data_IF_582098132052
#
_entry.id   IF_582098132052
#
_cell.length_a   1.000
_cell.length_b   1.000
_cell.length_c   1.000
_cell.angle_alpha   90.00
_cell.angle_beta   90.00
_cell.angle_gamma   90.00
#
_symmetry.space_group_name_H-M   'P 1'
#
loop_
_entity.id
_entity.type
_entity.pdbx_description
1 polymer ?
#
# COMPACT_ATOMS: atom_id res chain seq x y z
N UNK A 1 -7.46 44.19 53.62
CA UNK A 1 -7.89 43.62 52.30
C UNK A 1 -7.30 41.92 52.47
N UNK A 2 -8.48 41.29 52.47
CA UNK A 2 -8.39 39.93 52.09
C UNK A 2 -7.44 39.16 51.07
N UNK A 3 -5.99 38.51 51.78
CA UNK A 3 -4.92 37.91 50.93
C UNK A 3 -5.64 36.87 50.47
N UNK A 4 -6.26 36.49 48.95
CA UNK A 4 -6.29 34.93 48.95
C UNK A 4 -4.78 33.96 48.65
N UNK A 5 -5.57 33.06 49.51
CA UNK A 5 -4.30 31.97 49.78
C UNK A 5 -4.63 31.18 48.31
N UNK A 6 -3.71 31.23 47.88
CA UNK A 6 -3.37 30.27 46.55
C UNK A 6 -3.88 28.96 46.60
N UNK A 7 -4.39 28.34 46.48
CA UNK A 7 -4.58 26.38 46.09
C UNK A 7 -3.81 25.64 45.51
N UNK A 8 -3.05 26.65 44.45
CA UNK A 8 -2.36 25.78 43.79
C UNK A 8 -0.80 25.03 44.41
N UNK A 9 -0.60 25.72 45.62
CA UNK A 9 0.96 25.33 46.35
C UNK A 9 0.58 24.04 47.05
N UNK A 10 -0.50 23.85 47.39
CA UNK A 10 -0.91 22.72 48.50
C UNK A 10 -0.89 20.96 47.85
N UNK A 11 -1.11 21.58 46.31
CA UNK A 11 -1.02 20.22 45.70
C UNK A 11 0.06 19.72 45.47
N UNK A 12 1.79 20.27 45.53
CA UNK A 12 2.66 19.92 44.98
C UNK A 12 3.85 18.99 46.18
N UNK A 13 2.75 18.84 47.68
CA UNK A 13 3.63 18.73 48.96
C UNK A 13 3.30 17.37 48.93
N UNK A 14 2.19 16.67 48.26
CA UNK A 14 1.84 15.19 47.91
C UNK A 14 3.08 14.09 47.21
N UNK A 15 3.84 14.94 46.21
CA UNK A 15 4.98 14.45 45.92
C UNK A 15 5.46 14.20 46.52
N UNK A 16 5.53 12.98 47.05
CA UNK A 16 6.34 11.80 48.12
C UNK A 16 7.13 11.45 47.20
N UNK A 17 8.24 11.64 47.22
CA UNK A 17 9.95 11.20 46.07
C UNK A 17 9.65 9.72 46.86
N UNK A 18 8.94 8.67 45.90
CA UNK A 18 9.45 7.17 46.14
C UNK A 18 10.07 6.88 45.16
N UNK A 19 10.94 7.26 45.61
CA UNK A 19 12.65 6.96 45.60
C UNK A 19 12.65 5.65 45.64
N UNK A 20 11.64 4.39 45.52
CA UNK A 20 12.04 3.17 45.75
C UNK A 20 10.96 2.07 45.66
N UNK A 21 11.40 1.01 44.55
CA UNK A 21 11.09 -0.18 44.15
C UNK A 21 9.37 -0.16 44.20
N UNK A 22 9.26 -0.18 42.50
CA UNK A 22 7.96 -0.07 42.49
C UNK A 22 7.68 -1.34 40.69
N UNK A 23 7.64 -2.16 40.48
CA UNK A 23 7.89 -3.12 39.22
C UNK A 23 6.55 -2.41 38.76
N UNK A 24 7.34 -1.86 37.31
CA UNK A 24 5.91 -1.20 36.51
C UNK A 24 6.02 -2.63 35.43
N UNK A 25 4.45 -3.54 35.62
CA UNK A 25 4.27 -4.57 34.87
C UNK A 25 4.84 -3.37 33.42
N UNK A 26 5.78 -3.77 32.54
CA UNK A 26 5.93 -3.73 30.83
C UNK A 26 3.99 -3.03 30.64
N UNK A 27 4.02 -1.97 30.64
CA UNK A 27 3.01 -1.77 29.80
C UNK A 27 2.98 -2.12 28.15
N UNK A 28 2.73 -2.75 27.49
CA UNK A 28 2.72 -2.36 26.00
C UNK A 28 1.84 -1.40 25.66
N UNK A 29 2.82 -0.28 25.15
CA UNK A 29 2.60 1.13 24.86
C UNK A 29 2.49 0.84 23.24
N UNK A 30 2.16 -0.67 22.81
CA UNK A 30 1.75 -0.37 21.26
C UNK A 30 0.63 -0.39 21.36
N UNK A 31 -0.18 0.93 20.59
CA UNK A 31 -1.43 1.62 20.47
C UNK A 31 -1.98 0.15 19.15
N UNK A 32 -3.43 0.16 19.41
CA UNK A 32 -3.68 -1.32 18.43
C UNK A 32 -4.19 -1.02 17.24
N UNK A 33 -3.46 0.37 16.67
CA UNK A 33 -3.51 0.65 15.36
C UNK A 33 -2.52 1.38 15.01
N UNK A 34 -1.65 1.44 15.52
CA UNK A 34 -0.03 1.12 14.74
C UNK A 34 0.47 0.13 14.01
N UNK A 35 0.37 -0.86 14.17
CA UNK A 35 0.50 -1.81 13.16
C UNK A 35 -0.65 -1.82 12.22
N UNK A 36 -1.80 -1.54 12.09
CA UNK A 36 -2.54 -1.26 11.16
C UNK A 36 -1.82 0.12 10.19
N UNK A 37 -1.43 1.37 11.01
CA UNK A 37 -0.89 1.83 10.07
C UNK A 37 0.84 1.24 9.75
N UNK A 38 1.42 0.42 10.27
CA UNK A 38 2.52 0.31 9.62
C UNK A 38 2.17 -0.52 8.55
N UNK A 39 1.14 -1.51 8.45
CA UNK A 39 0.94 -2.70 7.33
C UNK A 39 0.46 -1.69 6.08
N UNK A 40 0.13 -0.24 5.95
CA UNK A 40 0.02 0.34 4.78
C UNK A 40 1.38 1.00 4.68
N UNK A 41 2.11 0.67 5.37
CA UNK A 41 3.65 2.02 4.99
C UNK A 41 4.61 0.30 4.34
N UNK A 42 4.72 -0.26 4.72
CA UNK A 42 5.26 -1.87 4.39
C UNK A 42 5.19 -2.34 2.72
N UNK A 43 6.09 -2.00 1.71
CA UNK A 43 5.24 -2.67 0.14
C UNK A 43 4.83 -3.72 0.51
N UNK A 44 4.07 -4.57 -0.85
CA UNK A 44 3.42 -5.96 -0.30
C UNK A 44 4.50 -7.20 -0.31
N UNK A 45 5.53 -6.26 -0.82
CA UNK A 45 6.86 -7.46 -1.54
C UNK A 45 8.14 -7.21 -0.62
N UNK A 46 7.55 -6.88 0.92
CA UNK A 46 8.93 -6.69 1.84
C UNK A 46 9.57 -7.92 2.07
N UNK A 47 8.81 -9.01 2.68
CA UNK A 47 9.18 -10.15 2.81
C UNK A 47 10.11 -10.98 1.75
N UNK A 48 9.82 -10.63 0.43
CA UNK A 48 10.66 -11.19 -0.72
C UNK A 48 11.81 -10.44 -0.95
N UNK A 49 11.76 -8.89 -0.63
CA UNK A 49 13.04 -8.39 -0.69
C UNK A 49 13.97 -8.69 0.42
N UNK A 50 13.48 -8.58 1.83
CA UNK A 50 14.40 -9.14 2.81
C UNK A 50 14.76 -10.35 2.64
N UNK A 51 14.21 -11.18 1.91
CA UNK A 51 14.43 -12.81 1.78
C UNK A 51 15.70 -12.88 0.95
N UNK A 52 15.58 -11.83 -0.01
CA UNK A 52 16.40 -11.82 -1.56
C UNK A 52 18.21 -11.13 -0.81
N UNK A 53 17.24 -9.84 0.07
CA UNK A 53 18.53 -9.55 0.44
C UNK A 53 19.75 -10.26 1.77
N UNK A 54 19.03 -10.50 2.79
CA UNK A 54 19.47 -11.12 3.44
C UNK A 54 19.42 -12.61 3.75
N UNK A 55 18.56 -13.43 2.35
CA UNK A 55 18.84 -15.32 2.53
C UNK A 55 17.91 -15.55 3.79
N UNK A 56 17.47 -14.44 4.49
CA UNK A 56 16.68 -15.51 5.61
C UNK A 56 15.51 -15.65 5.35
N UNK A 57 14.73 -16.63 5.99
CA UNK A 57 13.31 -17.15 5.96
C UNK A 57 12.25 -16.94 7.19
N UNK A 58 11.10 -16.53 7.34
CA UNK A 58 10.73 -16.75 8.40
C UNK A 58 10.52 -17.78 8.85
N UNK A 59 10.44 -17.65 10.43
CA UNK A 59 10.64 -19.01 10.88
C UNK A 59 9.24 -19.20 11.37
N UNK A 60 8.16 -18.91 11.48
CA UNK A 60 6.52 -19.05 11.47
C UNK A 60 6.22 -19.95 10.47
N UNK A 61 6.77 -19.71 8.86
CA UNK A 61 6.54 -20.81 7.65
C UNK A 61 6.22 -22.12 7.84
N UNK A 62 5.36 -22.94 7.27
CA UNK A 62 5.52 -24.30 7.35
C UNK A 62 6.47 -24.65 6.46
N UNK A 63 6.73 -26.21 6.39
CA UNK A 63 7.41 -26.78 5.26
C UNK A 63 6.95 -26.20 3.67
N UNK A 64 6.16 -26.51 3.31
CA UNK A 64 5.17 -26.49 2.59
C UNK A 64 5.56 -24.85 1.71
N UNK A 65 4.63 -23.94 2.62
CA UNK A 65 4.83 -22.51 2.61
C UNK A 65 5.87 -21.56 2.25
N UNK A 66 7.60 -22.77 3.12
CA UNK A 66 8.59 -22.35 2.79
C UNK A 66 9.39 -22.04 1.31
N UNK A 67 8.83 -24.16 0.81
CA UNK A 67 9.16 -24.29 -0.35
C UNK A 67 8.35 -23.69 -1.49
N UNK A 68 6.94 -22.96 -1.59
CA UNK A 68 6.34 -22.03 -2.17
C UNK A 68 7.13 -21.17 -1.96
N UNK A 69 6.98 -19.98 -0.98
CA UNK A 69 7.71 -18.96 -1.34
C UNK A 69 8.86 -19.03 -1.47
N UNK A 70 9.77 -19.73 -1.62
CA UNK A 70 11.30 -19.87 -2.59
C UNK A 70 10.95 -19.58 -3.87
N UNK A 71 9.95 -20.90 -4.10
CA UNK A 71 9.70 -20.90 -5.69
C UNK A 71 9.41 -19.34 -6.12
N UNK A 72 8.56 -18.91 -5.22
CA UNK A 72 7.98 -17.74 -6.04
C UNK A 72 9.13 -16.41 -5.85
N UNK A 73 10.08 -16.78 -5.14
CA UNK A 73 10.90 -15.38 -4.96
C UNK A 73 11.77 -16.11 -6.18
N UNK A 74 11.89 -16.45 -7.10
CA UNK A 74 12.79 -17.01 -8.53
C UNK A 74 12.46 -16.53 -9.42
N UNK A 75 11.21 -15.62 -9.43
CA UNK A 75 10.71 -14.62 -10.66
C UNK A 75 11.18 -13.32 -9.89
N UNK A 76 11.90 -12.76 -8.79
CA UNK A 76 12.35 -11.64 -8.55
C UNK A 76 14.01 -11.58 -8.30
N UNK A 77 14.41 -10.85 -8.54
CA UNK A 77 15.62 -10.14 -8.47
C UNK A 77 15.83 -8.32 -7.46
N UNK A 78 16.69 -9.05 -6.27
CA UNK A 78 16.80 -7.63 -5.42
C UNK A 78 18.20 -6.35 -5.72
N UNK A 79 17.69 -4.97 -6.23
CA UNK A 79 19.07 -4.72 -6.36
C UNK A 79 18.31 -3.18 -5.56
N UNK A 80 18.73 -2.79 -4.56
CA UNK A 80 18.71 -1.96 -3.39
C UNK A 80 18.50 -0.60 -4.13
N UNK A 81 17.40 0.20 -3.95
CA UNK A 81 16.39 0.13 -3.13
C UNK A 81 14.79 -0.64 -3.68
N UNK A 82 15.26 -1.38 -5.02
CA UNK A 82 14.39 -1.64 -5.70
C UNK A 82 13.99 -3.61 -5.65
N UNK A 83 13.15 -3.64 -5.89
CA UNK A 83 13.05 -4.75 -6.43
C UNK A 83 12.44 -5.19 -7.84
N UNK A 84 12.69 -6.06 -8.27
CA UNK A 84 12.34 -6.30 -10.25
C UNK A 84 11.70 -7.75 -9.97
N UNK A 85 10.97 -7.99 -11.12
CA UNK A 85 9.87 -9.08 -11.54
C UNK A 85 10.42 -9.57 -13.04
N UNK A 86 10.50 -10.78 -13.13
CA UNK A 86 10.76 -11.42 -14.19
C UNK A 86 9.37 -11.81 -14.69
N UNK A 87 9.19 -11.01 -16.01
CA UNK A 87 7.94 -11.50 -16.37
C UNK A 87 8.06 -12.85 -17.16
N UNK A 88 6.45 -13.44 -17.18
CA UNK A 88 6.72 -14.58 -18.40
C UNK A 88 7.57 -13.96 -19.56
N UNK A 89 6.87 -13.09 -19.73
CA UNK A 89 7.68 -12.35 -21.73
C UNK A 89 9.34 -12.45 -20.99
N UNK A 90 10.01 -12.79 -20.25
CA UNK A 90 11.20 -12.02 -19.71
C UNK A 90 11.67 -11.26 -19.81
N UNK A 91 10.64 -10.00 -19.81
CA UNK A 91 11.01 -8.46 -19.52
C UNK A 91 10.86 -8.36 -17.85
N UNK A 92 12.02 -7.53 -17.51
CA UNK A 92 12.19 -7.48 -16.12
C UNK A 92 11.74 -5.83 -15.95
N UNK A 93 10.90 -6.03 -15.02
CA UNK A 93 10.12 -4.87 -14.34
C UNK A 93 10.05 -4.23 -12.93
N UNK A 94 10.18 -3.10 -12.77
CA UNK A 94 10.15 -2.80 -11.50
C UNK A 94 8.77 -3.12 -10.59
N UNK A 95 8.82 -3.66 -9.34
CA UNK A 95 7.73 -4.07 -8.65
C UNK A 95 7.67 -2.35 -7.56
N UNK A 96 6.18 -2.29 -8.24
CA UNK A 96 5.73 -1.05 -7.85
C UNK A 96 5.03 -0.81 -5.93
N UNK A 97 5.18 -0.05 -5.34
CA UNK A 97 4.58 0.07 -4.14
C UNK A 97 3.16 0.44 -4.18
N UNK A 98 2.33 0.33 -2.99
CA UNK A 98 0.98 0.87 -3.25
C UNK A 98 0.97 2.11 -3.27
N UNK A 99 1.94 3.10 -2.23
CA UNK A 99 2.28 4.31 -2.55
C UNK A 99 2.22 5.02 -3.74
N UNK A 100 3.18 4.41 -4.35
CA UNK A 100 3.28 5.33 -6.44
C UNK A 100 2.52 4.85 -7.47
N UNK A 101 1.40 3.77 -6.92
CA UNK A 101 0.39 3.10 -7.76
C UNK A 101 -0.30 4.19 -8.23
N UNK A 102 -1.01 4.84 -7.47
CA UNK A 102 -1.89 5.38 -8.16
C UNK A 102 -1.40 6.73 -9.08
N UNK A 103 -0.16 7.52 -8.95
CA UNK A 103 0.41 8.28 -9.91
C UNK A 103 0.86 7.51 -10.91
N UNK A 104 1.46 6.50 -11.06
CA UNK A 104 1.71 5.29 -12.51
C UNK A 104 0.51 5.35 -13.20
N UNK A 105 -0.72 5.14 -12.59
CA UNK A 105 -1.90 4.79 -12.97
C UNK A 105 -2.38 5.60 -13.87
N UNK A 106 -2.20 7.00 -12.79
CA UNK A 106 -2.95 8.09 -13.36
C UNK A 106 -2.58 8.21 -14.96
N UNK A 107 -0.79 8.25 -15.00
CA UNK A 107 -0.07 8.51 -16.00
C UNK A 107 0.01 7.56 -17.14
N UNK A 108 -0.15 6.46 -16.77
CA UNK A 108 -0.44 5.37 -17.58
C UNK A 108 -1.99 5.70 -18.44
N UNK A 109 -2.93 5.80 -17.88
CA UNK A 109 -4.19 6.30 -17.97
C UNK A 109 -4.45 7.53 -18.94
N UNK A 110 -3.66 8.42 -18.51
CA UNK A 110 -4.16 9.94 -19.16
C UNK A 110 -2.60 9.52 -20.45
N UNK A 111 -3.97 10.06 -21.57
CA UNK A 111 -2.80 9.75 -23.16
C UNK A 111 -2.26 11.31 -22.97
N UNK A 112 -0.64 11.78 -23.44
CA UNK A 112 -0.36 12.76 -23.79
C UNK A 112 -0.97 13.89 -25.02
N UNK A 113 -1.61 12.68 -25.93
CA UNK A 113 -2.12 13.11 -26.78
C UNK A 113 -3.89 12.53 -27.18
N UNK A 114 -4.61 13.04 -26.61
CA UNK A 114 -6.11 12.82 -26.71
C UNK A 114 -7.09 12.05 -26.17
N UNK A 115 -6.90 11.35 -25.27
CA UNK A 115 -7.07 9.74 -24.90
C UNK A 115 -7.59 9.70 -23.40
N UNK A 116 -8.70 8.76 -22.43
CA UNK A 116 -8.35 8.41 -21.51
C UNK A 116 -8.34 6.93 -21.62
N UNK A 117 -7.58 5.89 -21.31
CA UNK A 117 -7.31 4.22 -21.72
C UNK A 117 -8.49 3.85 -20.86
N UNK A 118 -8.80 2.81 -21.40
CA UNK A 118 -9.31 1.31 -20.96
C UNK A 118 -8.59 0.92 -19.81
N UNK A 119 -8.88 0.28 -19.00
CA UNK A 119 -8.56 -0.91 -18.08
C UNK A 119 -7.26 -2.00 -18.80
N UNK A 120 -7.72 -2.42 -19.69
CA UNK A 120 -6.58 -3.29 -20.30
C UNK A 120 -5.60 -2.31 -21.15
N UNK A 121 -5.74 -1.43 -21.37
CA UNK A 121 -4.59 -0.55 -22.28
C UNK A 121 -3.75 0.48 -21.11
N UNK A 122 -4.65 0.71 -20.28
CA UNK A 122 -3.49 1.09 -18.76
C UNK A 122 -3.00 0.22 -18.07
N UNK A 123 -3.13 -1.19 -18.01
CA UNK A 123 -2.07 -2.02 -17.75
C UNK A 123 -0.91 -2.70 -18.66
N UNK A 124 -1.61 -2.17 -19.82
CA UNK A 124 -0.11 -2.76 -21.01
C UNK A 124 0.52 -1.73 -21.35
N UNK A 125 0.23 -0.39 -20.73
CA UNK A 125 0.79 1.07 -20.52
C UNK A 125 1.94 0.77 -19.27
N UNK A 126 1.15 0.16 -18.37
CA UNK A 126 2.02 0.02 -17.45
C UNK A 126 2.85 -1.00 -17.30
N UNK A 127 2.73 -2.26 -18.03
CA UNK A 127 3.61 -3.04 -18.04
C UNK A 127 4.71 -2.38 -19.17
N UNK A 128 4.17 -1.80 -20.09
CA UNK A 128 5.78 -1.36 -21.14
C UNK A 128 6.43 -0.35 -20.56
N UNK A 129 5.68 0.04 -19.81
CA UNK A 129 6.85 1.02 -18.86
C UNK A 129 7.76 0.64 -17.53
N UNK A 130 7.74 -0.73 -17.81
CA UNK A 130 8.90 -1.07 -17.10
C UNK A 130 7.93 -1.15 -15.88
N UNK A 131 6.93 -1.63 -15.32
CA UNK A 131 6.62 -1.16 -13.93
C UNK A 131 5.30 -2.47 -13.53
N UNK A 132 5.77 -3.47 -12.28
CA UNK A 132 4.65 -4.51 -11.96
C UNK A 132 4.13 -4.34 -10.65
N UNK A 133 2.67 -4.83 -10.30
CA UNK A 133 2.33 -5.20 -9.32
C UNK A 133 1.65 -6.50 -9.25
N UNK A 134 1.33 -7.07 -8.25
CA UNK A 134 0.13 -8.30 -8.71
C UNK A 134 -1.04 -8.31 -9.66
N UNK A 135 -1.83 -7.32 -8.97
CA UNK A 135 -3.04 -6.55 -9.02
C UNK A 135 -2.92 -5.63 -9.93
N UNK A 136 -2.28 -5.16 -10.73
CA UNK A 136 -2.29 -4.35 -11.76
C UNK A 136 -3.94 -4.78 -12.91
N UNK A 137 -3.51 -6.17 -13.06
CA UNK A 137 -4.71 -5.66 -14.20
C UNK A 137 -6.43 -5.36 -13.21
N UNK A 138 -6.59 -5.82 -11.79
CA UNK A 138 -7.87 -5.18 -11.43
C UNK A 138 -7.45 -4.03 -11.04
N UNK A 139 -6.48 -3.35 -10.60
CA UNK A 139 -6.22 -2.59 -10.11
C UNK A 139 -6.28 -0.73 -11.32
N UNK A 140 -5.94 -1.42 -12.60
CA UNK A 140 -5.92 -0.52 -13.89
C UNK A 140 -7.74 -0.34 -14.33
N UNK A 141 -8.11 -1.65 -13.60
CA UNK A 141 -9.55 -2.00 -14.41
C UNK A 141 -10.54 -1.17 -13.43
N UNK A 142 -10.05 -1.11 -12.36
CA UNK A 142 -11.09 -0.55 -11.40
C UNK A 142 -10.75 1.37 -10.85
N UNK A 143 -9.60 1.87 -11.42
CA UNK A 143 -8.99 3.20 -11.78
C UNK A 143 -9.67 3.41 -13.30
N UNK A 144 -9.69 2.60 -14.35
CA UNK A 144 -10.62 3.13 -16.01
C UNK A 144 -12.03 3.15 -15.13
N UNK A 145 -12.59 2.71 -14.62
CA UNK A 145 -14.22 2.64 -14.23
C UNK A 145 -14.74 3.72 -13.22
N UNK A 146 -13.86 3.94 -12.73
CA UNK A 146 -13.76 4.75 -11.36
C UNK A 146 -13.58 6.70 -12.21
N UNK A 147 -12.86 6.46 -13.49
CA UNK A 147 -12.47 7.73 -14.07
C UNK A 147 -14.23 8.30 -14.22
N UNK A 148 -14.24 9.83 -13.84
CA UNK A 148 -15.64 10.80 -14.45
C UNK A 148 -15.46 10.77 -14.98
N UNK A 149 -14.59 11.13 -15.79
CA UNK A 149 -14.61 11.40 -17.49
C UNK A 149 -14.75 10.57 -18.84
N UNK A 150 -14.49 9.10 -18.33
CA UNK A 150 -14.87 8.06 -18.95
C UNK A 150 -16.13 7.90 -18.16
N UNK A 151 -16.67 7.97 -17.54
CA UNK A 151 -18.01 7.35 -17.07
C UNK A 151 -19.10 7.76 -17.88
N UNK A 152 -18.67 9.83 -18.08
CA UNK A 152 -19.85 10.49 -18.68
C UNK A 152 -19.89 10.49 -19.77
N UNK A 153 -18.38 9.70 -20.88
CA UNK A 153 -18.24 9.86 -22.12
C UNK A 153 -18.70 8.25 -22.60
N UNK A 154 -18.62 7.02 -21.40
CA UNK A 154 -19.40 6.18 -22.15
C UNK A 154 -20.94 6.11 -22.58
N UNK A 155 -20.78 5.40 -23.81
CA UNK A 155 -22.22 5.33 -24.67
C UNK A 155 -23.35 5.44 -23.28
N UNK A 156 -24.05 5.99 -23.61
CA UNK A 156 -25.50 5.92 -22.85
C UNK A 156 -26.17 4.52 -23.70
N UNK A 157 -26.11 3.59 -22.50
CA UNK A 157 -27.14 1.85 -23.23
C UNK A 157 -28.54 2.11 -23.78
N UNK A 158 -29.20 1.45 -24.68
CA UNK A 158 -30.12 1.27 -25.24
C UNK A 158 -31.47 1.31 -24.39
N UNK A 159 -30.86 0.77 -23.03
CA UNK A 159 -32.16 1.35 -22.08
C UNK A 159 -32.27 2.62 -21.52
N UNK A 160 -31.77 3.28 -21.54
CA UNK A 160 -31.60 5.22 -21.40
C UNK A 160 -32.07 5.80 -22.93
N UNK A 161 -32.13 5.19 -24.10
CA UNK A 161 -32.76 5.70 -25.17
C UNK A 161 -34.04 6.40 -24.91
N UNK A 162 -34.44 7.54 -25.00
CA UNK A 162 -36.14 8.05 -24.93
C UNK A 162 -36.75 7.19 -26.10
N UNK A 163 -38.03 6.94 -25.57
CA UNK A 163 -38.84 5.98 -26.72
C UNK A 163 -39.00 7.16 -27.76
N UNK A 164 -38.57 6.53 -29.33
CA UNK A 164 -39.68 7.26 -30.38
C UNK A 164 -40.91 6.76 -30.27
N UNK A 165 -41.80 8.01 -30.04
CA UNK A 165 -43.16 8.12 -30.76
C UNK A 165 -43.12 8.09 -31.98
N UNK A 166 -43.60 7.01 -32.49
CA UNK A 166 -44.19 6.87 -34.19
C UNK A 166 -45.16 7.28 -34.34
#
# INVERSE_FOLDING_TARGET
>A
RKGCENVVAYNLSRLTLLSSSCDFPNLDDSFPYEHAFIFDRVPWYADIANYLASGVLNDYLSFQERKRFISKCRYFLWEDPYLFHLGKDEVIRRCVSKKEQPDILTTCHLSNCGGHFGGRETTFKVLKSGFYCPTIFRDSHTFSTSCDRCQRSRNIGRRNEMPLNT
#
